data_IF_723350819515
#
_entry.id   IF_723350819515
#
_cell.length_a   1.000
_cell.length_b   1.000
_cell.length_c   1.000
_cell.angle_alpha   90.00
_cell.angle_beta   90.00
_cell.angle_gamma   90.00
#
_symmetry.space_group_name_H-M   'P 1'
#
loop_
_entity.id
_entity.type
_entity.pdbx_description
1 polymer ?
#
# COMPACT_ATOMS: atom_id res chain seq x y z
N UNK A 1 40.33 4.02 -34.58
CA UNK A 1 38.93 4.39 -34.80
C UNK A 1 37.66 3.64 -34.98
N UNK A 2 37.65 2.83 -34.95
CA UNK A 2 36.69 1.92 -35.09
C UNK A 2 35.32 1.90 -34.37
N UNK A 3 34.89 2.43 -33.08
CA UNK A 3 33.91 2.89 -32.34
C UNK A 3 33.23 3.71 -32.71
N UNK A 4 33.85 4.85 -33.18
CA UNK A 4 33.02 5.83 -33.33
C UNK A 4 31.75 6.27 -33.52
N UNK A 5 31.65 5.23 -35.55
CA UNK A 5 30.36 5.30 -35.61
C UNK A 5 29.67 4.58 -35.06
N UNK A 6 29.62 3.40 -34.12
CA UNK A 6 28.69 2.53 -33.53
C UNK A 6 28.19 3.70 -32.06
N UNK A 7 29.29 4.28 -31.65
CA UNK A 7 28.45 4.97 -30.87
C UNK A 7 28.08 6.17 -31.22
N UNK A 8 28.13 7.10 -32.17
CA UNK A 8 27.40 7.72 -32.98
C UNK A 8 25.79 6.80 -33.02
N UNK A 9 25.73 5.74 -33.77
CA UNK A 9 24.41 5.10 -34.13
C UNK A 9 23.74 4.95 -32.62
N UNK A 10 24.37 4.31 -31.94
CA UNK A 10 23.81 4.11 -30.42
C UNK A 10 22.70 5.23 -30.34
N UNK A 11 23.58 6.49 -29.58
CA UNK A 11 23.23 7.84 -28.85
C UNK A 11 21.75 8.50 -30.41
N UNK A 12 22.19 8.06 -31.38
CA UNK A 12 20.90 8.43 -32.04
C UNK A 12 19.83 7.74 -32.21
N UNK A 13 20.10 6.24 -31.62
CA UNK A 13 18.74 5.89 -31.47
C UNK A 13 18.50 5.89 -30.17
N UNK A 14 19.37 5.93 -29.11
CA UNK A 14 18.84 6.24 -28.00
C UNK A 14 17.85 7.64 -28.04
N UNK A 15 18.55 8.78 -28.70
CA UNK A 15 17.88 10.20 -28.38
C UNK A 15 16.79 9.91 -29.00
N UNK A 16 16.43 9.14 -30.11
CA UNK A 16 15.02 8.65 -31.08
C UNK A 16 14.12 7.94 -29.93
N UNK A 17 14.55 7.06 -28.93
CA UNK A 17 13.57 6.62 -28.07
C UNK A 17 13.51 7.24 -26.91
N UNK A 18 14.27 8.42 -26.41
CA UNK A 18 14.27 9.02 -25.36
C UNK A 18 12.63 10.18 -25.75
N UNK A 19 12.44 10.76 -27.48
CA UNK A 19 11.62 11.99 -27.74
C UNK A 19 10.36 11.24 -27.96
N UNK A 20 10.60 9.44 -28.22
CA UNK A 20 9.38 8.86 -28.13
C UNK A 20 8.57 8.61 -27.18
N UNK A 21 9.74 8.32 -25.86
CA UNK A 21 9.10 8.25 -24.51
C UNK A 21 8.65 9.79 -24.06
N UNK A 22 9.35 11.03 -24.37
CA UNK A 22 8.75 12.38 -23.77
C UNK A 22 7.31 12.57 -24.97
N UNK A 23 7.50 12.04 -25.74
CA UNK A 23 6.29 12.55 -26.97
C UNK A 23 4.59 12.19 -25.98
N UNK A 24 4.92 10.88 -25.24
CA UNK A 24 3.26 10.58 -24.22
C UNK A 24 2.97 11.79 -23.22
N UNK A 25 4.11 12.23 -22.37
CA UNK A 25 3.56 13.52 -21.53
C UNK A 25 3.19 14.72 -22.34
N UNK A 26 3.18 15.24 -23.96
CA UNK A 26 3.29 16.12 -24.46
C UNK A 26 1.77 15.85 -25.19
N UNK A 27 1.45 14.42 -25.30
CA UNK A 27 0.08 13.91 -25.64
C UNK A 27 -1.03 13.87 -24.98
N UNK A 28 -0.73 13.33 -23.50
CA UNK A 28 -1.43 13.46 -22.45
C UNK A 28 -1.80 14.92 -21.68
N UNK A 29 -0.97 15.75 -21.71
CA UNK A 29 -0.68 16.73 -21.07
C UNK A 29 -1.92 17.87 -22.01
N UNK A 30 -2.35 17.52 -23.37
CA UNK A 30 -2.88 18.36 -24.61
C UNK A 30 -4.41 17.54 -24.03
N UNK A 31 -4.53 16.58 -23.76
CA UNK A 31 -6.20 15.49 -23.19
C UNK A 31 -6.20 16.47 -22.51
N UNK A 32 -5.84 16.71 -20.80
CA UNK A 32 -5.64 16.99 -20.08
C UNK A 32 -6.27 18.39 -19.73
N UNK A 33 -5.74 19.31 -20.65
CA UNK A 33 -5.81 20.44 -21.11
C UNK A 33 -7.26 20.84 -21.68
N UNK A 34 -7.78 19.91 -22.25
CA UNK A 34 -9.00 19.89 -23.17
C UNK A 34 -9.92 19.78 -21.96
N UNK A 35 -9.45 18.48 -20.86
CA UNK A 35 -10.58 18.43 -20.15
C UNK A 35 -10.94 19.44 -19.28
N UNK A 36 -9.75 20.30 -18.72
CA UNK A 36 -9.84 21.34 -17.67
C UNK A 36 -10.69 22.54 -18.33
N UNK A 37 -10.15 23.02 -19.45
CA UNK A 37 -11.19 23.95 -20.46
C UNK A 37 -12.95 23.33 -20.33
N UNK A 38 -12.88 22.41 -20.92
CA UNK A 38 -14.06 21.73 -20.83
C UNK A 38 -14.50 21.16 -19.45
N UNK A 39 -14.44 21.00 -18.28
CA UNK A 39 -14.78 21.45 -17.30
C UNK A 39 -14.86 22.57 -16.62
N UNK A 40 -14.47 24.01 -16.67
CA UNK A 40 -14.15 25.11 -16.24
C UNK A 40 -14.16 25.00 -14.62
N UNK A 41 -13.15 24.28 -14.43
CA UNK A 41 -12.70 24.23 -12.80
C UNK A 41 -14.11 22.96 -12.41
N UNK A 42 -14.40 22.62 -12.62
CA UNK A 42 -15.66 21.62 -12.22
C UNK A 42 -14.79 19.91 -11.99
N UNK A 43 -14.34 19.52 -11.20
CA UNK A 43 -14.03 18.52 -11.00
C UNK A 43 -14.59 17.27 -11.58
N UNK A 44 -15.83 16.93 -11.64
CA UNK A 44 -16.73 15.75 -11.84
C UNK A 44 -16.49 15.94 -13.49
N UNK A 45 -16.75 17.01 -14.09
CA UNK A 45 -16.45 17.39 -15.54
C UNK A 45 -16.14 17.01 -16.38
N UNK A 46 -14.22 17.35 -15.13
CA UNK A 46 -13.37 17.29 -15.92
C UNK A 46 -12.79 15.03 -15.84
N UNK A 47 -13.34 14.98 -14.47
CA UNK A 47 -13.65 13.33 -14.67
C UNK A 47 -14.37 12.54 -15.45
N UNK A 48 -15.26 13.19 -15.87
CA UNK A 48 -16.21 12.59 -16.69
C UNK A 48 -16.09 12.85 -18.27
N UNK A 49 -15.23 13.98 -18.85
CA UNK A 49 -14.32 14.11 -20.45
C UNK A 49 -13.43 12.75 -20.13
N UNK A 50 -12.49 13.21 -19.16
CA UNK A 50 -11.26 12.08 -19.30
C UNK A 50 -11.81 10.63 -19.30
N UNK A 51 -12.82 10.21 -18.42
CA UNK A 51 -13.25 8.46 -18.66
C UNK A 51 -13.21 8.55 -20.08
N UNK A 52 -14.54 8.92 -20.48
CA UNK A 52 -14.68 9.23 -21.72
C UNK A 52 -13.73 8.71 -23.05
N UNK A 53 -12.64 9.66 -22.79
CA UNK A 53 -11.60 9.95 -23.66
C UNK A 53 -10.47 8.19 -23.18
N UNK A 54 -10.68 7.47 -22.11
CA UNK A 54 -9.68 6.67 -21.83
C UNK A 54 -9.47 5.45 -23.30
N UNK A 55 -10.44 5.08 -23.93
CA UNK A 55 -10.01 4.65 -25.09
C UNK A 55 -10.21 5.09 -26.28
N UNK A 56 -10.09 6.32 -26.38
CA UNK A 56 -9.70 7.21 -28.03
C UNK A 56 -8.53 6.83 -28.26
N UNK A 57 -8.23 6.75 -29.30
CA UNK A 57 -6.83 6.82 -30.16
C UNK A 57 -6.36 8.56 -30.27
N UNK A 58 -4.99 8.49 -28.91
CA UNK A 58 -5.08 10.25 -29.14
C UNK A 58 -3.63 10.28 -29.86
N UNK A 59 -2.59 9.00 -29.93
CA UNK A 59 -1.41 9.20 -30.03
C UNK A 59 -1.21 9.30 -31.58
N UNK A 60 -0.61 10.25 -32.58
CA UNK A 60 -0.80 10.84 -33.87
C UNK A 60 -0.01 9.34 -34.91
N UNK A 61 0.83 8.99 -34.44
CA UNK A 61 1.98 7.96 -35.40
C UNK A 61 1.41 6.34 -35.01
N UNK A 62 1.11 5.52 -33.83
CA UNK A 62 1.17 4.71 -33.79
C UNK A 62 -0.66 4.20 -33.13
N UNK A 63 -1.57 4.95 -33.11
CA UNK A 63 -2.84 4.84 -32.85
C UNK A 63 -3.27 4.86 -31.50
N UNK A 64 -2.26 5.03 -30.72
CA UNK A 64 -2.66 4.16 -28.53
C UNK A 64 -3.38 4.90 -28.65
N UNK A 65 -4.22 4.44 -27.68
CA UNK A 65 -5.31 5.03 -26.65
C UNK A 65 -4.95 5.70 -25.98
N UNK A 66 -5.35 6.45 -25.04
CA UNK A 66 -5.09 7.64 -24.22
C UNK A 66 -5.00 6.75 -22.66
N UNK A 67 -5.22 5.79 -22.63
CA UNK A 67 -5.27 4.91 -21.21
C UNK A 67 -3.84 4.05 -21.41
N UNK A 68 -3.84 3.91 -22.60
CA UNK A 68 -1.83 3.16 -23.05
C UNK A 68 -0.99 4.61 -22.55
N UNK A 69 -1.12 5.91 -23.24
CA UNK A 69 -0.26 6.74 -24.06
C UNK A 69 0.12 6.97 -22.02
N UNK A 70 -1.11 6.83 -21.37
CA UNK A 70 -1.41 7.86 -19.96
C UNK A 70 -0.26 6.54 -18.84
N UNK A 71 -0.62 5.44 -19.19
CA UNK A 71 0.11 4.21 -18.63
C UNK A 71 2.06 3.96 -18.82
N UNK A 72 2.10 5.15 -19.82
CA UNK A 72 3.60 4.88 -20.49
C UNK A 72 4.20 6.58 -20.33
N UNK A 73 3.28 7.40 -19.61
CA UNK A 73 3.77 8.45 -19.06
C UNK A 73 4.78 8.63 -17.88
N UNK A 74 6.03 9.96 -18.01
CA UNK A 74 6.77 9.49 -16.61
C UNK A 74 6.31 10.09 -15.85
N UNK A 75 6.53 9.07 -14.58
CA UNK A 75 6.55 9.45 -13.42
C UNK A 75 6.78 10.79 -12.83
N UNK A 76 6.03 11.81 -12.58
CA UNK A 76 6.79 12.95 -12.24
C UNK A 76 6.68 12.80 -10.60
N UNK A 77 5.78 12.10 -9.59
CA UNK A 77 5.69 12.00 -8.22
C UNK A 77 4.91 13.07 -7.71
N UNK A 78 5.14 13.57 -6.32
CA UNK A 78 3.40 14.11 -6.05
C UNK A 78 3.95 15.71 -5.88
N UNK A 79 5.01 15.64 -5.92
CA UNK A 79 5.85 17.23 -5.80
C UNK A 79 5.05 18.46 -7.31
N UNK A 80 5.38 17.39 -8.44
CA UNK A 80 5.39 17.89 -9.79
C UNK A 80 3.85 17.89 -10.50
N UNK A 81 3.43 17.01 -9.96
CA UNK A 81 1.86 16.29 -10.36
C UNK A 81 0.68 16.65 -9.38
N UNK A 82 0.79 16.92 -7.92
CA UNK A 82 0.17 17.02 -7.05
C UNK A 82 -0.43 15.74 -6.51
N UNK A 83 -1.75 15.50 -5.43
CA UNK A 83 -2.34 14.37 -5.22
C UNK A 83 -2.37 14.02 -4.08
N UNK A 84 -2.44 12.93 -3.45
CA UNK A 84 -2.61 12.44 -2.40
C UNK A 84 -1.13 11.88 -1.69
N UNK A 85 -0.90 11.90 0.01
CA UNK A 85 0.28 10.96 0.44
C UNK A 85 -0.48 10.61 1.91
N UNK A 86 -0.41 9.30 1.90
CA UNK A 86 -0.95 9.00 3.07
C UNK A 86 -0.18 7.70 3.56
N UNK A 87 -0.44 7.65 5.24
CA UNK A 87 0.69 7.00 5.41
C UNK A 87 -0.60 5.42 6.67
N UNK A 88 -0.70 4.21 6.05
CA UNK A 88 -1.54 3.35 6.51
C UNK A 88 -0.93 3.05 7.62
N UNK A 89 -1.65 2.44 8.80
CA UNK A 89 -0.51 1.94 10.14
C UNK A 89 -1.97 0.53 10.06
N UNK A 90 -1.09 -0.68 10.30
CA UNK A 90 -1.59 -2.27 10.25
C UNK A 90 -1.77 -2.28 12.19
N UNK A 91 -3.00 -2.36 12.32
CA UNK A 91 -3.21 -2.61 14.07
C UNK A 91 -2.62 -4.04 14.68
N UNK A 92 -1.49 -3.93 14.87
CA UNK A 92 -0.74 -5.33 15.58
C UNK A 92 -1.44 -5.80 16.96
N UNK A 93 -1.77 -4.46 17.40
CA UNK A 93 -2.50 -4.83 18.72
C UNK A 93 -3.96 -5.93 18.28
N UNK A 94 -4.90 -5.42 17.41
CA UNK A 94 -6.36 -6.40 16.99
C UNK A 94 -5.37 -7.59 16.28
N UNK A 95 -4.61 -7.86 15.76
CA UNK A 95 -3.94 -8.97 15.06
C UNK A 95 -3.72 -9.57 16.29
N UNK A 96 -2.89 -9.83 17.16
CA UNK A 96 -2.86 -10.48 18.74
C UNK A 96 -3.89 -10.92 19.21
N UNK A 97 -4.68 -9.81 19.95
CA UNK A 97 -5.74 -10.16 20.44
C UNK A 97 -7.01 -11.03 19.52
N UNK A 98 -6.79 -11.13 18.29
CA UNK A 98 -7.21 -12.04 17.18
C UNK A 98 -6.61 -13.53 17.34
N UNK A 99 -5.69 -13.18 17.35
CA UNK A 99 -4.66 -14.49 17.19
C UNK A 99 -4.73 -15.32 19.18
N UNK A 100 -5.05 -14.74 19.68
CA UNK A 100 -5.46 -15.27 21.38
C UNK A 100 -6.93 -15.48 21.40
N UNK A 101 -7.72 -15.90 20.42
CA UNK A 101 -8.70 -16.05 20.41
C UNK A 101 -10.13 -14.63 20.89
N UNK A 102 -9.19 -13.63 21.25
CA UNK A 102 -10.74 -13.16 21.58
C UNK A 102 -10.20 -12.41 23.06
N UNK A 103 -9.59 -13.08 23.47
CA UNK A 103 -9.19 -13.28 25.12
C UNK A 103 -10.15 -12.40 25.71
N UNK A 104 -10.67 -12.38 27.07
CA UNK A 104 -11.42 -11.58 27.99
C UNK A 104 -10.46 -11.27 29.01
N UNK A 105 -9.42 -11.77 29.22
CA UNK A 105 -8.31 -11.79 30.08
C UNK A 105 -8.08 -9.84 30.57
N UNK A 106 -8.27 -9.71 31.61
CA UNK A 106 -7.90 -8.36 32.29
C UNK A 106 -6.47 -7.59 31.78
N UNK A 107 -5.54 -8.87 32.35
CA UNK A 107 -4.38 -8.26 32.18
C UNK A 107 -3.89 -8.44 31.30
N UNK A 108 -4.33 -9.37 30.22
CA UNK A 108 -3.92 -9.53 28.83
C UNK A 108 -4.54 -8.12 28.25
N UNK A 109 -5.54 -7.64 27.94
CA UNK A 109 -5.77 -6.84 27.12
C UNK A 109 -5.23 -5.82 27.61
N UNK A 110 -4.97 -5.34 29.21
CA UNK A 110 -3.98 -4.26 29.63
C UNK A 110 -2.52 -4.17 28.85
N UNK A 111 -1.98 -5.38 29.02
CA UNK A 111 -0.71 -5.04 28.19
C UNK A 111 -0.37 -4.81 27.02
N UNK A 112 -1.62 -5.24 26.05
CA UNK A 112 -1.94 -4.54 24.39
C UNK A 112 -1.96 -3.25 24.87
N UNK A 113 -2.67 -2.51 25.82
CA UNK A 113 -3.09 -0.82 25.82
C UNK A 113 -1.85 -0.26 26.12
N UNK A 114 -1.37 -0.99 27.04
CA UNK A 114 0.26 -0.75 27.80
C UNK A 114 1.38 -0.78 26.74
N UNK A 115 1.46 -1.51 25.53
CA UNK A 115 2.18 -1.83 24.87
C UNK A 115 1.94 -0.92 23.17
N UNK A 116 0.83 -0.85 22.86
CA UNK A 116 0.42 0.75 21.89
C UNK A 116 0.63 1.81 22.37
N UNK A 117 0.61 2.13 23.59
CA UNK A 117 1.02 3.60 24.40
C UNK A 117 2.65 3.82 24.06
N UNK A 118 3.09 3.02 24.83
CA UNK A 118 4.80 2.58 24.67
C UNK A 118 5.04 2.69 23.04
N UNK A 119 4.60 2.31 21.73
CA UNK A 119 4.86 2.15 20.74
C UNK A 119 5.07 3.72 20.24
N UNK A 120 3.65 4.38 21.04
CA UNK A 120 3.59 6.04 20.62
C UNK A 120 4.32 7.01 21.24
N UNK A 121 5.13 6.58 22.12
CA UNK A 121 5.67 6.52 22.72
C UNK A 121 7.26 6.79 21.91
N UNK A 122 7.56 6.32 21.03
CA UNK A 122 8.65 5.97 19.90
C UNK A 122 9.29 4.75 20.34
N UNK A 123 8.67 3.33 21.06
CA UNK A 123 9.29 2.16 20.84
C UNK A 123 8.91 1.61 19.15
N UNK A 124 9.75 0.79 18.91
CA UNK A 124 9.86 0.04 17.54
C UNK A 124 9.24 -1.13 17.22
N UNK A 125 8.91 -1.88 18.49
CA UNK A 125 8.86 -3.02 18.20
C UNK A 125 7.42 -3.48 18.96
N UNK A 126 6.22 -3.28 18.76
CA UNK A 126 4.94 -3.86 19.12
C UNK A 126 5.15 -5.09 20.34
N UNK A 127 5.17 -6.00 19.32
CA UNK A 127 5.13 -7.25 20.00
C UNK A 127 6.03 -7.56 21.01
N UNK A 128 7.46 -7.08 20.87
CA UNK A 128 8.09 -7.36 22.13
C UNK A 128 7.91 -6.48 23.37
N UNK A 129 7.65 -5.37 22.66
CA UNK A 129 6.40 -4.30 23.81
C UNK A 129 5.84 -5.13 24.50
N UNK A 130 4.71 -5.65 23.82
CA UNK A 130 3.85 -6.53 24.65
C UNK A 130 4.01 -7.60 25.05
N UNK A 131 4.62 -8.31 25.03
CA UNK A 131 5.62 -9.31 26.15
C UNK A 131 5.90 -8.69 27.42
N UNK A 132 6.66 -7.91 27.02
CA UNK A 132 7.16 -7.63 28.33
C UNK A 132 6.64 -6.86 29.21
N UNK A 133 5.36 -6.08 28.58
CA UNK A 133 4.22 -5.52 29.31
C UNK A 133 3.35 -6.80 30.60
N UNK A 134 3.22 -7.91 29.40
CA UNK A 134 2.29 -8.85 30.03
C UNK A 134 2.93 -9.98 30.81
N UNK A 135 4.43 -9.84 30.58
CA UNK A 135 4.83 -10.60 31.82
C UNK A 135 5.24 -9.91 33.03
N UNK A 136 5.07 -8.88 33.15
CA UNK A 136 5.03 -7.66 34.00
C UNK A 136 3.91 -7.83 34.78
N UNK A 137 2.74 -7.81 34.24
CA UNK A 137 1.11 -8.04 34.76
C UNK A 137 0.70 -9.68 35.09
N UNK A 138 1.24 -10.30 35.00
CA UNK A 138 1.26 -12.27 34.98
C UNK A 138 2.42 -12.52 34.66
N UNK A 139 3.15 -12.59 35.65
CA UNK A 139 4.39 -13.18 35.66
C UNK A 139 4.47 -15.25 35.82
N UNK A 140 3.59 -15.68 36.07
CA UNK A 140 3.11 -16.89 36.92
C UNK A 140 2.45 -17.50 35.01
N UNK A 141 2.07 -16.85 34.00
CA UNK A 141 1.06 -17.10 32.91
C UNK A 141 1.78 -17.54 31.72
N UNK A 142 1.76 -18.54 31.11
CA UNK A 142 2.46 -18.90 30.14
C UNK A 142 1.74 -17.97 28.42
N UNK A 143 2.11 -17.26 27.62
CA UNK A 143 1.45 -16.65 26.41
C UNK A 143 0.95 -17.89 25.98
N UNK A 144 1.67 -19.07 25.91
CA UNK A 144 1.55 -20.23 24.86
C UNK A 144 -0.31 -20.70 25.18
N UNK A 145 -0.94 -20.58 26.45
CA UNK A 145 -2.06 -20.40 26.72
C UNK A 145 -3.30 -19.95 26.20
N UNK A 146 -2.54 -18.61 25.35
CA UNK A 146 -3.24 -17.92 24.52
C UNK A 146 -3.12 -18.13 23.26
N UNK A 147 -2.31 -18.29 22.79
CA UNK A 147 -1.70 -18.88 21.14
C UNK A 147 -1.82 -20.24 20.81
N UNK A 148 -1.37 -20.95 21.57
CA UNK A 148 -1.28 -22.19 21.01
C UNK A 148 -2.80 -23.11 20.65
N UNK A 149 -3.05 -23.45 19.48
CA UNK A 149 -4.55 -23.86 18.94
C UNK A 149 -3.74 -25.01 18.49
N UNK A 150 -5.11 -25.36 17.65
CA UNK A 150 -5.07 -26.82 16.77
C UNK A 150 -5.30 -26.07 15.37
N UNK A 151 -5.09 -24.54 15.27
CA UNK A 151 -4.84 -24.33 13.84
C UNK A 151 -3.40 -24.05 13.12
N UNK A 152 -2.32 -23.75 14.84
CA UNK A 152 -1.40 -23.27 15.08
C UNK A 152 -0.36 -24.57 15.28
N UNK A 153 -1.05 -25.92 16.10
CA UNK A 153 0.06 -27.03 16.60
C UNK A 153 1.34 -27.21 15.87
N UNK A 154 1.38 -26.99 15.05
CA UNK A 154 2.48 -27.41 13.87
C UNK A 154 3.70 -26.70 14.09
N UNK A 155 3.60 -25.56 14.51
CA UNK A 155 4.58 -24.37 14.73
C UNK A 155 4.18 -23.51 16.11
N UNK A 156 3.63 -23.98 16.69
CA UNK A 156 3.40 -23.18 18.12
C UNK A 156 2.56 -24.23 19.38
N UNK A 157 3.88 -24.85 19.99
CA UNK A 157 3.24 -26.30 20.95
C UNK A 157 2.56 -25.34 22.03
N UNK A 158 1.62 -26.31 23.46
CA UNK A 158 1.11 -25.72 24.03
C UNK A 158 2.02 -25.71 25.30
N UNK A 159 3.48 -26.08 25.19
CA UNK A 159 4.64 -25.95 25.98
C UNK A 159 5.55 -24.82 25.70
N UNK A 160 5.38 -24.47 24.96
CA UNK A 160 6.59 -23.04 24.32
C UNK A 160 6.36 -22.16 25.39
N UNK A 161 7.52 -21.69 25.37
CA UNK A 161 7.93 -20.20 26.08
C UNK A 161 7.43 -19.03 25.55
N UNK A 162 7.01 -18.36 26.62
CA UNK A 162 7.00 -16.91 25.77
C UNK A 162 7.84 -16.41 25.14
N UNK A 163 9.14 -16.63 24.62
CA UNK A 163 10.36 -16.26 23.65
C UNK A 163 10.15 -17.05 22.51
N UNK A 164 9.74 -18.26 22.78
CA UNK A 164 8.66 -19.09 21.27
C UNK A 164 7.83 -18.41 20.88
N UNK A 165 6.90 -17.61 21.72
CA UNK A 165 5.43 -17.00 20.92
C UNK A 165 5.62 -15.97 20.80
N UNK A 166 6.76 -14.86 21.78
CA UNK A 166 7.41 -14.10 20.83
C UNK A 166 7.50 -14.19 19.21
N UNK A 167 8.38 -15.06 19.01
CA UNK A 167 8.97 -15.21 17.63
C UNK A 167 7.82 -15.93 16.84
N UNK A 168 6.99 -16.55 16.58
CA UNK A 168 5.57 -16.81 16.53
C UNK A 168 4.94 -15.33 16.04
N UNK A 169 4.84 -14.73 17.11
CA UNK A 169 3.90 -13.68 17.04
C UNK A 169 4.31 -12.03 15.86
N UNK A 170 6.05 -12.20 16.42
CA UNK A 170 7.24 -11.04 15.00
C UNK A 170 6.61 -11.60 13.59
N UNK A 171 6.40 -13.28 13.51
CA UNK A 171 6.24 -14.02 12.38
C UNK A 171 4.68 -13.38 11.05
N UNK A 172 4.23 -13.78 12.58
CA UNK A 172 2.75 -13.31 12.10
C UNK A 172 2.24 -12.14 11.59
N UNK A 173 3.00 -11.22 12.20
CA UNK A 173 3.15 -9.60 12.44
C UNK A 173 3.47 -8.94 11.34
N UNK A 174 4.37 -9.95 10.70
CA UNK A 174 5.31 -9.48 9.36
C UNK A 174 4.31 -10.08 8.49
N UNK A 175 3.83 -10.93 8.33
CA UNK A 175 2.63 -11.85 7.56
C UNK A 175 1.46 -11.09 7.06
N UNK A 176 0.89 -10.68 8.51
CA UNK A 176 -0.20 -9.92 8.32
C UNK A 176 0.19 -8.57 7.51
N UNK A 177 1.57 -7.39 7.88
CA UNK A 177 2.19 -7.00 6.93
C UNK A 177 2.41 -6.80 5.69
N UNK A 178 2.75 -7.94 5.24
CA UNK A 178 2.86 -8.35 3.91
C UNK A 178 1.85 -8.43 3.28
N UNK A 179 0.72 -9.49 3.59
CA UNK A 179 -0.42 -9.43 3.29
C UNK A 179 -1.42 -8.05 3.11
N UNK A 180 -1.30 -7.44 3.93
CA UNK A 180 -1.76 -6.07 3.78
C UNK A 180 -1.49 -5.23 2.55
N UNK A 181 -0.10 -5.23 2.87
CA UNK A 181 0.85 -4.36 1.43
C UNK A 181 -0.27 -5.22 -0.09
N UNK A 182 -0.13 -6.49 -0.15
CA UNK A 182 -0.75 -6.65 -0.92
C UNK A 182 -1.96 -6.63 -1.42
N UNK A 183 -2.82 -5.99 -0.38
CA UNK A 183 -3.87 -6.33 -0.69
C UNK A 183 -4.12 -4.48 -1.12
N UNK A 184 -3.49 -3.55 -0.80
CA UNK A 184 -3.56 -2.58 -0.93
C UNK A 184 -2.88 -1.96 -1.69
N UNK A 185 -2.06 -2.69 -2.40
CA UNK A 185 -1.39 -2.60 -4.21
C UNK A 185 -2.60 -2.87 -5.19
N UNK A 186 -3.54 -4.11 -5.12
CA UNK A 186 -4.36 -4.88 -5.47
C UNK A 186 -5.59 -3.53 -5.70
N UNK A 187 -5.76 -3.37 -4.44
CA UNK A 187 -7.17 -1.97 -4.60
C UNK A 187 -6.12 -0.96 -5.17
N UNK A 188 -5.26 -0.18 -5.26
CA UNK A 188 -5.05 0.78 -5.86
C UNK A 188 -4.70 0.80 -7.28
N UNK A 189 -4.27 -0.53 -7.45
CA UNK A 189 -3.75 -1.27 -9.05
C UNK A 189 -5.50 -0.59 -9.65
N UNK A 190 -6.30 -1.82 -9.07
CA UNK A 190 -7.83 -1.33 -9.40
C UNK A 190 -8.76 -0.20 -9.57
N UNK A 191 -7.75 0.59 -9.27
CA UNK A 191 -8.61 2.49 -9.22
C UNK A 191 -8.30 3.20 -10.49
N UNK A 192 -7.41 2.29 -11.12
CA UNK A 192 -6.31 3.28 -12.46
C UNK A 192 -5.80 4.46 -12.38
N UNK A 193 -4.90 4.50 -10.95
CA UNK A 193 -3.77 5.16 -10.14
C UNK A 193 -2.66 4.95 -11.24
N UNK A 194 -1.82 6.03 -11.95
CA UNK A 194 -0.84 5.60 -12.93
C UNK A 194 0.53 6.06 -11.77
N UNK A 195 0.98 5.02 -11.75
CA UNK A 195 2.40 4.67 -11.15
C UNK A 195 2.21 5.15 -9.74
N UNK A 196 1.80 4.43 -8.77
CA UNK A 196 1.61 4.50 -7.52
C UNK A 196 2.86 4.37 -6.48
N UNK A 197 3.35 4.98 -5.82
CA UNK A 197 4.35 4.43 -4.92
C UNK A 197 4.41 4.35 -3.21
N UNK A 198 4.50 2.84 -3.23
CA UNK A 198 4.09 2.16 -1.67
C UNK A 198 5.74 1.78 -1.49
N UNK A 199 5.59 2.14 0.09
CA UNK A 199 6.55 1.92 0.88
C UNK A 199 6.42 1.28 2.43
N UNK A 200 7.35 0.13 2.38
CA UNK A 200 6.89 -0.15 4.14
C UNK A 200 8.02 0.87 4.63
N UNK A 201 7.26 1.22 6.13
CA UNK A 201 8.33 1.94 6.84
C UNK A 201 9.21 0.62 7.69
N UNK A 202 10.49 0.78 7.60
CA UNK A 202 11.37 -0.52 7.99
C UNK A 202 11.45 -0.26 9.09
N UNK A 203 11.58 -1.13 10.36
CA UNK A 203 11.22 -1.77 11.60
C UNK A 203 10.01 -0.77 11.99
N UNK A 204 8.66 -0.49 11.73
CA UNK A 204 7.15 -0.40 11.93
C UNK A 204 6.40 -1.17 11.28
N UNK A 205 5.08 -0.82 11.38
CA UNK A 205 4.07 -1.43 11.28
C UNK A 205 2.94 -0.57 10.26
N UNK A 206 4.04 0.27 9.52
CA UNK A 206 3.24 1.52 8.76
C UNK A 206 3.63 1.26 7.30
N UNK A 207 2.73 1.49 5.99
CA UNK A 207 2.82 1.90 5.39
C UNK A 207 2.49 3.24 4.24
N UNK A 208 3.61 3.76 3.85
CA UNK A 208 3.57 4.83 3.16
C UNK A 208 3.14 4.88 1.79
N UNK A 209 1.82 4.92 1.40
CA UNK A 209 0.97 5.37 -0.14
C UNK A 209 1.21 6.82 -0.79
N UNK A 210 1.96 6.76 -1.54
CA UNK A 210 2.00 7.96 -2.73
C UNK A 210 1.06 7.60 -4.07
N UNK A 211 0.09 8.52 -4.14
CA UNK A 211 -0.88 8.74 -5.26
C UNK A 211 -0.79 9.79 -6.41
N UNK A 212 0.43 10.02 -6.71
CA UNK A 212 0.08 11.49 -7.85
C UNK A 212 -0.98 11.31 -8.83
N UNK A 213 -1.42 12.37 -9.12
CA UNK A 213 -2.49 13.05 -10.43
C UNK A 213 -4.16 12.59 -9.63
N UNK A 214 -3.99 11.92 -8.26
CA UNK A 214 -5.48 11.55 -7.72
C UNK A 214 -5.92 13.01 -7.08
N UNK A 215 -7.27 13.39 -8.08
CA UNK A 215 -8.17 14.34 -7.74
C UNK A 215 -9.12 13.99 -6.82
N UNK A 216 -9.58 12.68 -6.54
CA UNK A 216 -10.64 12.48 -5.67
C UNK A 216 -10.28 11.51 -4.57
N UNK A 217 -10.11 12.71 -3.20
CA UNK A 217 -8.95 12.36 -1.77
C UNK A 217 -10.18 11.18 -1.17
N UNK A 218 -11.54 11.66 -1.33
CA UNK A 218 -11.99 11.25 -0.09
C UNK A 218 -12.36 9.79 -0.65
N UNK A 219 -12.79 9.24 -2.15
CA UNK A 219 -12.90 8.48 -2.45
C UNK A 219 -11.57 7.31 -2.34
N UNK A 220 -10.57 7.80 -2.54
CA UNK A 220 -9.63 6.88 -1.91
C UNK A 220 -9.29 6.80 -0.78
N UNK A 221 -9.41 7.72 -0.26
CA UNK A 221 -9.88 7.68 1.50
C UNK A 221 -10.53 6.04 1.70
N UNK A 222 -11.62 6.37 1.43
CA UNK A 222 -12.83 5.19 1.72
C UNK A 222 -12.65 3.84 1.15
N UNK A 223 -11.76 3.79 0.08
CA UNK A 223 -11.19 2.48 -0.70
C UNK A 223 -9.77 2.07 0.09
N UNK A 224 -9.27 3.28 0.72
CA UNK A 224 -8.27 2.23 1.27
C UNK A 224 -8.71 2.11 3.20
N UNK A 225 -9.24 2.78 3.30
CA UNK A 225 -10.09 2.36 4.89
C UNK A 225 -11.07 0.95 4.45
N UNK A 226 -11.54 0.96 3.34
CA UNK A 226 -12.70 -0.26 3.72
C UNK A 226 -11.91 -1.65 3.60
N UNK A 227 -13.01 -1.89 4.77
CA UNK A 227 -12.90 -3.81 4.86
C UNK A 227 -13.50 -4.21 3.94
N UNK A 228 -12.80 -4.93 3.19
CA UNK A 228 -13.64 -6.13 2.05
C UNK A 228 -14.02 -7.08 1.95
N UNK A 229 -15.47 -7.06 2.51
CA UNK A 229 -15.85 -8.75 3.31
C UNK A 229 -17.02 -9.42 1.85
N UNK A 230 -16.44 -10.34 1.41
CA UNK A 230 -17.13 -11.06 0.12
C UNK A 230 -17.75 -11.84 0.77
N UNK A 231 -19.26 -11.65 0.59
CA UNK A 231 -20.35 -12.49 0.59
C UNK A 231 -20.99 -12.98 -0.18
N UNK A 232 -21.67 -14.70 -0.12
CA UNK A 232 -22.11 -15.65 -0.88
C UNK A 232 -23.26 -15.37 -0.68
N UNK A 233 -23.94 -15.04 -2.07
CA UNK A 233 -25.56 -14.95 -1.27
C UNK A 233 -26.25 -16.56 -2.51
N UNK A 234 -26.99 -16.99 -1.92
CA UNK A 234 -27.63 -18.16 -2.48
C UNK A 234 -28.41 -17.66 -3.76
N UNK A 235 -28.88 -17.57 -4.82
CA UNK A 235 -29.36 -16.86 -6.25
C UNK A 235 -30.96 -18.06 -6.42
#
# INVERSE_FOLDING_TARGET
MQGKGFIKFMAVLLSIACLYALSFNVVNSSVERKAKEYAKGDPAKEKAYLDSMANVKVYPLLGHTYQFTKGKEINLGLDLKGGMNVTMEISLSELVKSLAGNSNDANFNQALVNAETKLNEGGKDFIAIFVNEFEKLSPNVKLADYFSNQDNASTLKANATNAEVQSYLSKEANSAIDRSFTILRSRIDGFGVVSPNMQKQEGSNRILIELPGVQDKDRVRKLLSGTAELQFWQV
#
